data_IF_931145707916
#
_entry.id   IF_931145707916
#
_cell.length_a   1.000
_cell.length_b   1.000
_cell.length_c   1.000
_cell.angle_alpha   90.00
_cell.angle_beta   90.00
_cell.angle_gamma   90.00
#
_symmetry.space_group_name_H-M   'P 1'
#
loop_
_entity.id
_entity.type
_entity.pdbx_description
1 polymer ?
#
# COMPACT_ATOMS: atom_id res chain seq x y z
N UNK A 1 -56.66 -35.04 25.80
CA UNK A 1 -57.04 -33.38 24.76
C UNK A 1 -56.44 -32.69 25.80
N UNK A 2 -54.76 -32.24 25.63
CA UNK A 2 -54.84 -30.63 25.70
C UNK A 2 -53.47 -30.61 25.14
N UNK A 3 -53.24 -29.86 24.37
CA UNK A 3 -52.26 -29.39 23.44
C UNK A 3 -50.55 -28.66 24.30
N UNK A 4 -49.60 -28.90 23.49
CA UNK A 4 -48.58 -28.32 23.38
C UNK A 4 -48.48 -27.00 23.57
N UNK A 5 -47.29 -26.05 24.00
CA UNK A 5 -47.00 -25.03 23.82
C UNK A 5 -45.38 -24.87 24.56
N UNK A 6 -44.22 -25.42 23.30
CA UNK A 6 -43.14 -25.19 23.71
C UNK A 6 -42.56 -23.55 23.42
N UNK A 7 -41.73 -23.28 24.88
CA UNK A 7 -41.64 -22.09 24.63
C UNK A 7 -40.02 -22.08 24.67
N UNK A 8 -39.57 -21.44 23.34
CA UNK A 8 -38.75 -21.19 22.89
C UNK A 8 -37.71 -19.76 23.43
N UNK A 9 -36.28 -20.47 24.00
CA UNK A 9 -35.65 -19.14 24.85
C UNK A 9 -34.77 -18.76 23.63
N UNK A 10 -34.85 -17.27 23.31
CA UNK A 10 -34.50 -16.76 22.17
C UNK A 10 -33.15 -16.05 23.16
N UNK A 11 -31.77 -16.79 22.98
CA UNK A 11 -30.74 -16.44 23.81
C UNK A 11 -29.80 -14.88 22.86
N UNK A 12 -30.33 -13.49 23.50
CA UNK A 12 -30.03 -12.89 23.08
C UNK A 12 -28.57 -12.16 23.53
N UNK A 13 -27.49 -12.35 22.07
CA UNK A 13 -26.21 -11.99 22.49
C UNK A 13 -25.97 -10.77 22.49
N UNK A 14 -25.82 -10.49 23.44
CA UNK A 14 -24.83 -9.07 24.01
C UNK A 14 -23.41 -8.98 23.32
N UNK A 15 -23.13 -8.48 22.55
CA UNK A 15 -21.74 -7.79 22.09
C UNK A 15 -21.43 -6.93 22.97
N UNK A 16 -20.30 -7.27 24.11
CA UNK A 16 -19.84 -5.74 25.05
C UNK A 16 -18.94 -5.97 23.91
N UNK A 17 -18.97 -4.72 23.32
CA UNK A 17 -18.17 -3.92 22.71
C UNK A 17 -17.11 -2.89 24.28
N UNK A 18 -15.72 -3.79 24.22
CA UNK A 18 -14.82 -3.26 24.78
C UNK A 18 -14.65 -1.71 24.37
N UNK A 19 -14.77 -0.73 25.28
CA UNK A 19 -14.61 0.56 24.45
C UNK A 19 -13.05 0.73 25.16
N UNK A 20 -12.60 0.53 23.73
CA UNK A 20 -10.99 1.03 23.56
C UNK A 20 -11.07 2.43 23.21
N UNK A 21 -10.23 3.04 24.78
CA UNK A 21 -9.65 4.98 25.10
C UNK A 21 -9.73 4.96 23.70
N UNK A 22 -9.71 6.64 23.02
CA UNK A 22 -9.31 7.41 22.04
C UNK A 22 -8.23 6.94 21.60
N UNK A 23 -7.17 6.92 22.78
CA UNK A 23 -5.63 6.74 22.82
C UNK A 23 -5.35 5.48 21.78
N UNK A 24 -5.84 4.07 22.06
CA UNK A 24 -5.70 2.93 21.39
C UNK A 24 -5.73 2.96 19.50
N UNK A 25 -5.97 4.17 19.15
CA UNK A 25 -6.11 4.15 17.47
C UNK A 25 -4.33 4.68 17.38
N UNK A 26 -3.77 5.25 18.32
CA UNK A 26 -2.56 6.55 17.78
C UNK A 26 -1.24 5.35 17.92
N UNK A 27 -0.55 5.35 16.84
CA UNK A 27 1.16 4.88 16.73
C UNK A 27 1.35 5.55 16.22
N UNK A 28 2.94 5.20 16.65
CA UNK A 28 4.43 6.00 16.27
C UNK A 28 5.61 4.96 15.99
N UNK A 29 6.44 5.08 15.22
CA UNK A 29 7.36 4.42 14.56
C UNK A 29 8.24 4.42 16.07
N UNK A 30 9.22 3.20 16.56
CA UNK A 30 9.93 3.48 17.03
C UNK A 30 11.04 4.71 17.26
N UNK A 31 11.60 4.40 18.75
CA UNK A 31 12.47 6.03 18.87
C UNK A 31 11.70 6.99 19.38
N UNK A 32 10.59 7.71 19.56
CA UNK A 32 9.48 8.62 19.49
C UNK A 32 9.39 7.90 21.11
N UNK A 33 9.62 9.12 21.97
CA UNK A 33 10.05 8.98 23.81
C UNK A 33 8.35 8.95 23.92
N UNK A 34 7.87 7.92 24.25
CA UNK A 34 6.48 7.97 25.05
C UNK A 34 6.87 7.48 26.73
N UNK A 35 6.05 8.15 27.80
CA UNK A 35 6.12 8.45 29.07
C UNK A 35 4.95 7.11 29.36
N UNK A 36 5.31 5.69 29.96
CA UNK A 36 5.00 4.49 30.14
C UNK A 36 3.44 4.69 31.08
N UNK A 37 2.57 4.09 30.41
CA UNK A 37 1.28 3.20 31.36
C UNK A 37 1.06 2.14 30.84
N UNK A 38 0.80 0.80 31.89
CA UNK A 38 1.13 -0.34 31.42
C UNK A 38 0.05 -1.26 30.55
N UNK A 39 0.68 -1.96 29.66
CA UNK A 39 0.25 -2.78 29.01
C UNK A 39 -0.91 -3.41 29.86
N UNK A 40 -2.55 -4.20 29.02
CA UNK A 40 -3.04 -5.39 29.53
C UNK A 40 -3.66 -6.02 28.41
N UNK A 41 -3.01 -7.64 28.20
CA UNK A 41 -2.94 -8.61 27.14
C UNK A 41 -4.11 -8.81 26.63
N UNK A 42 -4.42 -8.78 25.32
CA UNK A 42 -5.33 -9.10 24.09
C UNK A 42 -5.56 -10.58 23.87
N UNK A 43 -6.08 -11.31 24.62
CA UNK A 43 -5.99 -12.84 24.10
C UNK A 43 -6.72 -12.80 22.38
N UNK A 44 -5.53 -13.92 21.92
CA UNK A 44 -6.11 -14.30 20.53
C UNK A 44 -7.48 -15.24 20.15
N UNK A 45 -8.22 -14.91 19.11
CA UNK A 45 -9.16 -15.79 18.96
C UNK A 45 -8.45 -15.92 17.88
N UNK A 46 -8.47 -17.79 17.71
CA UNK A 46 -8.10 -18.79 16.57
C UNK A 46 -9.18 -18.87 15.50
N UNK A 47 -9.65 -18.56 14.52
CA UNK A 47 -10.54 -19.04 13.33
C UNK A 47 -9.98 -19.38 12.12
N UNK A 48 -9.93 -20.83 11.95
CA UNK A 48 -9.62 -21.69 10.80
C UNK A 48 -11.16 -21.49 10.30
N UNK A 49 -10.61 -21.36 8.26
CA UNK A 49 -11.24 -22.14 8.00
C UNK A 49 -10.41 -22.19 6.68
N UNK A 50 -9.94 -23.49 5.66
CA UNK A 50 -9.75 -24.00 4.50
C UNK A 50 -9.10 -23.28 3.37
N UNK A 51 -8.18 -23.23 2.46
CA UNK A 51 -8.20 -22.78 1.30
C UNK A 51 -9.26 -23.03 0.35
N UNK A 52 -9.32 -22.66 -0.35
CA UNK A 52 -9.88 -22.62 -1.44
C UNK A 52 -9.18 -21.72 -2.24
N UNK A 53 -8.92 -21.80 -3.44
CA UNK A 53 -8.12 -21.37 -4.97
C UNK A 53 -8.57 -20.17 -5.53
N UNK A 54 -8.80 -19.21 -5.11
CA UNK A 54 -9.80 -18.42 -6.17
C UNK A 54 -9.17 -17.09 -6.44
N UNK A 55 -9.45 -16.70 -8.00
CA UNK A 55 -8.99 -15.79 -9.07
C UNK A 55 -8.49 -14.91 -8.15
N UNK A 56 -6.74 -13.92 -8.82
CA UNK A 56 -6.25 -12.60 -8.22
C UNK A 56 -7.21 -11.71 -7.63
N UNK A 57 -7.82 -11.45 -6.26
CA UNK A 57 -9.04 -10.46 -5.82
C UNK A 57 -8.31 -9.91 -4.78
N UNK A 58 -8.42 -8.08 -5.77
CA UNK A 58 -7.81 -6.86 -5.23
C UNK A 58 -8.61 -7.12 -3.71
N UNK A 59 -7.30 -6.74 -2.74
CA UNK A 59 -7.18 -7.16 -1.28
C UNK A 59 -8.41 -5.87 -0.56
N UNK A 60 -8.05 -4.58 -1.66
CA UNK A 60 -8.44 -3.55 -0.82
C UNK A 60 -9.96 -3.31 -1.64
N UNK A 61 -10.83 -3.90 -2.62
CA UNK A 61 -12.16 -3.68 -2.86
C UNK A 61 -12.78 -5.03 -2.81
N UNK A 62 -12.08 -6.03 -1.70
CA UNK A 62 -12.85 -7.10 -1.07
C UNK A 62 -12.97 -6.44 0.00
N UNK A 63 -11.92 -6.22 0.80
CA UNK A 63 -12.04 -5.85 2.79
C UNK A 63 -12.60 -4.33 3.03
N UNK A 64 -12.40 -3.36 2.13
CA UNK A 64 -12.79 -2.22 2.46
C UNK A 64 -13.94 -1.40 1.99
N UNK A 65 -14.99 -1.56 1.94
CA UNK A 65 -16.23 -1.35 1.34
C UNK A 65 -16.30 0.15 1.01
N UNK A 66 -16.93 1.06 0.15
CA UNK A 66 -16.63 2.59 0.20
C UNK A 66 -17.87 2.62 1.14
N UNK A 67 -18.09 3.37 1.52
CA UNK A 67 -19.68 4.51 2.49
C UNK A 67 -20.00 6.10 1.78
N UNK A 68 -20.40 6.23 1.00
CA UNK A 68 -21.01 7.72 0.97
C UNK A 68 -22.03 8.23 2.20
N UNK A 69 -21.77 9.35 2.32
CA UNK A 69 -22.63 9.88 3.12
C UNK A 69 -24.09 9.24 3.53
N UNK A 70 -24.84 8.98 2.40
CA UNK A 70 -26.36 8.65 1.96
C UNK A 70 -26.26 6.75 2.50
N UNK A 71 -24.84 5.91 2.71
CA UNK A 71 -24.94 4.86 3.19
C UNK A 71 -24.16 4.41 4.79
N UNK A 72 -24.18 6.31 5.22
CA UNK A 72 -23.79 5.89 6.76
C UNK A 72 -24.23 5.25 7.64
N UNK A 73 -24.47 4.36 8.82
CA UNK A 73 -25.44 3.58 9.51
C UNK A 73 -25.19 4.20 11.13
N UNK A 74 -25.71 4.12 11.99
CA UNK A 74 -26.14 4.16 13.18
C UNK A 74 -24.72 3.14 13.47
N UNK A 75 -23.73 3.93 14.86
CA UNK A 75 -22.97 2.82 15.04
C UNK A 75 -21.60 3.09 14.27
N UNK A 76 -21.75 3.70 13.44
CA UNK A 76 -20.20 3.83 12.54
C UNK A 76 -19.28 4.85 13.54
N UNK A 77 -18.07 4.64 13.47
CA UNK A 77 -17.34 5.76 14.06
C UNK A 77 -16.10 5.94 13.44
N UNK A 78 -16.00 7.37 13.62
CA UNK A 78 -15.39 8.16 13.24
C UNK A 78 -13.99 8.72 14.35
N UNK A 79 -13.17 9.40 14.15
CA UNK A 79 -11.97 10.52 14.73
C UNK A 79 -11.57 11.83 14.39
N UNK A 80 -12.12 12.12 15.56
CA UNK A 80 -11.52 14.13 15.18
C UNK A 80 -10.68 14.32 14.13
N UNK A 81 -9.88 14.38 13.55
CA UNK A 81 -8.60 15.00 13.28
C UNK A 81 -8.68 16.34 12.31
N UNK A 82 -8.72 17.25 13.37
CA UNK A 82 -8.57 18.47 12.22
C UNK A 82 -7.22 18.69 11.70
N UNK A 83 -6.89 19.74 10.55
CA UNK A 83 -5.78 20.10 9.93
C UNK A 83 -6.08 21.27 9.95
N UNK A 84 -4.92 22.23 10.07
CA UNK A 84 -4.33 23.51 9.97
C UNK A 84 -5.60 24.45 10.14
N UNK A 85 -5.92 24.63 8.94
CA UNK A 85 -7.28 25.27 8.55
C UNK A 85 -8.70 24.76 9.82
N UNK A 86 -8.92 23.17 9.92
CA UNK A 86 -9.85 23.26 10.44
C UNK A 86 -9.79 23.78 12.10
N UNK A 87 -8.80 24.17 12.64
CA UNK A 87 -8.52 24.80 13.82
C UNK A 87 -9.04 26.21 14.16
N UNK A 88 -9.48 26.99 12.77
CA UNK A 88 -9.90 27.71 12.64
C UNK A 88 -11.41 27.97 12.85
N UNK A 89 -12.35 27.28 12.19
CA UNK A 89 -13.58 26.67 11.91
C UNK A 89 -14.26 25.75 12.58
N UNK A 90 -15.00 25.54 13.51
CA UNK A 90 -15.25 24.58 14.29
C UNK A 90 -16.78 23.71 13.38
N UNK A 91 -16.44 22.29 13.81
CA UNK A 91 -17.33 21.68 13.26
C UNK A 91 -18.57 21.22 14.04
N UNK A 92 -18.57 21.06 15.09
CA UNK A 92 -19.88 20.14 15.85
C UNK A 92 -20.68 21.08 16.67
N UNK A 93 -21.50 21.07 17.04
CA UNK A 93 -22.64 21.76 17.91
C UNK A 93 -22.35 20.61 19.08
N UNK A 94 -22.95 21.62 20.06
CA UNK A 94 -23.39 21.01 21.50
C UNK A 94 -24.95 20.54 21.70
N UNK A 95 -25.56 19.59 21.29
CA UNK A 95 -27.03 19.53 21.24
C UNK A 95 -27.60 20.19 22.26
N UNK A 96 -27.49 19.98 24.13
CA UNK A 96 -28.18 20.59 24.90
C UNK A 96 -27.99 22.04 25.02
N UNK A 97 -27.20 23.00 24.11
CA UNK A 97 -26.90 24.38 24.29
C UNK A 97 -26.97 25.16 22.86
N UNK A 98 -26.88 24.40 21.84
CA UNK A 98 -26.49 24.39 20.74
C UNK A 98 -25.55 25.43 20.31
N UNK A 99 -24.17 25.41 21.07
CA UNK A 99 -23.13 26.33 20.83
C UNK A 99 -22.36 25.45 20.02
N UNK A 100 -20.92 26.08 19.39
CA UNK A 100 -20.28 25.74 18.51
C UNK A 100 -19.32 24.93 19.51
N UNK A 101 -18.38 23.93 19.20
CA UNK A 101 -17.35 23.52 20.30
C UNK A 101 -16.15 23.29 19.65
N UNK A 102 -15.19 23.92 20.29
CA UNK A 102 -13.81 23.88 19.38
C UNK A 102 -13.15 22.67 18.73
N UNK A 103 -13.24 22.45 17.40
CA UNK A 103 -12.05 21.81 17.00
C UNK A 103 -11.15 20.78 17.94
N UNK A 104 -10.42 21.94 18.36
CA UNK A 104 -9.17 21.24 19.20
C UNK A 104 -9.43 20.74 20.62
N UNK A 105 -10.93 20.93 20.85
CA UNK A 105 -11.95 19.99 22.31
C UNK A 105 -12.23 18.54 21.77
N UNK A 106 -11.69 18.45 20.37
CA UNK A 106 -12.35 16.92 19.86
C UNK A 106 -11.42 16.62 19.40
N UNK A 107 -10.20 16.90 18.88
CA UNK A 107 -8.52 16.10 18.35
C UNK A 107 -8.78 14.86 19.08
N UNK A 108 -8.52 14.00 18.01
CA UNK A 108 -8.16 12.17 18.38
C UNK A 108 -9.28 11.71 19.43
N UNK A 109 -10.75 12.33 19.61
CA UNK A 109 -11.98 11.99 20.44
C UNK A 109 -12.90 11.17 18.95
N UNK A 110 -13.41 9.75 19.82
CA UNK A 110 -14.25 9.40 18.93
C UNK A 110 -15.46 9.87 18.69
N UNK A 111 -16.14 9.94 17.62
CA UNK A 111 -17.71 10.25 17.24
C UNK A 111 -18.62 9.22 16.40
N UNK A 112 -19.36 8.70 17.35
CA UNK A 112 -20.16 7.87 16.50
C UNK A 112 -21.33 8.40 16.17
N UNK A 113 -21.74 8.08 14.35
CA UNK A 113 -22.72 8.36 14.25
C UNK A 113 -24.05 7.66 14.30
N UNK A 114 -25.20 8.67 14.68
CA UNK A 114 -26.68 8.59 15.16
C UNK A 114 -27.69 8.97 14.51
N UNK A 115 -27.29 8.83 13.11
CA UNK A 115 -28.05 9.27 12.11
C UNK A 115 -28.35 10.87 11.79
N UNK A 116 -29.17 11.32 10.61
CA UNK A 116 -29.12 12.28 10.22
C UNK A 116 -30.93 13.14 11.16
N UNK A 117 -30.95 14.48 10.96
CA UNK A 117 -32.58 14.77 11.37
C UNK A 117 -32.73 16.09 10.76
N UNK A 118 -33.35 16.99 10.90
CA UNK A 118 -33.77 18.33 10.49
C UNK A 118 -34.01 19.25 11.87
N UNK A 119 -33.44 19.98 11.84
CA UNK A 119 -33.40 20.95 13.38
C UNK A 119 -34.24 21.73 13.58
N UNK A 120 -34.55 22.74 14.72
CA UNK A 120 -35.80 23.19 14.87
C UNK A 120 -35.38 24.47 13.52
N UNK A 121 -34.13 25.00 13.57
CA UNK A 121 -34.06 26.49 12.12
C UNK A 121 -34.64 25.67 10.67
N UNK A 122 -34.67 24.26 10.62
CA UNK A 122 -35.21 23.95 9.33
C UNK A 122 -34.10 23.16 8.66
N UNK A 123 -32.64 23.70 9.18
CA UNK A 123 -31.46 22.70 8.54
C UNK A 123 -31.34 21.48 9.00
N UNK A 124 -30.79 20.37 7.69
CA UNK A 124 -30.40 19.41 8.14
C UNK A 124 -29.10 19.43 8.65
N UNK A 125 -28.88 18.25 9.71
CA UNK A 125 -27.99 18.31 10.52
C UNK A 125 -27.86 16.60 10.55
N UNK A 126 -25.89 16.52 11.20
CA UNK A 126 -25.52 14.63 10.99
C UNK A 126 -25.44 14.75 12.80
N UNK A 127 -25.95 13.87 13.50
CA UNK A 127 -26.22 13.75 14.78
C UNK A 127 -24.77 12.48 15.23
N UNK A 128 -24.06 12.44 16.32
CA UNK A 128 -22.67 11.94 16.72
C UNK A 128 -23.42 11.64 18.15
N UNK A 129 -22.36 10.90 18.83
CA UNK A 129 -22.50 10.83 20.10
C UNK A 129 -20.77 10.60 20.35
N UNK A 130 -20.36 11.59 20.98
CA UNK A 130 -19.26 11.38 21.33
C UNK A 130 -18.33 10.05 22.45
N UNK A 131 -17.79 9.53 21.92
CA UNK A 131 -17.22 8.22 23.15
C UNK A 131 -16.68 8.40 24.51
N UNK A 132 -15.73 9.95 24.35
CA UNK A 132 -14.44 10.60 25.30
C UNK A 132 -15.84 10.68 26.42
N UNK A 133 -17.06 11.43 26.27
CA UNK A 133 -17.95 12.54 27.23
C UNK A 133 -18.97 11.81 27.10
N UNK A 134 -19.41 10.99 26.26
CA UNK A 134 -21.04 10.40 26.11
C UNK A 134 -22.13 11.72 25.76
N UNK A 135 -21.84 12.49 25.59
CA UNK A 135 -22.55 13.82 24.82
C UNK A 135 -23.11 13.46 23.58
N UNK A 136 -23.92 14.01 23.36
CA UNK A 136 -24.27 14.44 22.08
C UNK A 136 -24.08 15.73 21.20
N UNK A 137 -23.69 15.58 20.12
CA UNK A 137 -23.35 16.87 19.33
C UNK A 137 -23.75 16.36 17.72
N UNK A 138 -23.79 17.76 17.08
CA UNK A 138 -24.39 17.37 15.44
C UNK A 138 -23.00 18.44 14.60
N UNK A 139 -23.20 17.77 13.69
CA UNK A 139 -22.93 18.56 12.49
C UNK A 139 -23.89 19.61 11.77
N UNK A 140 -23.80 20.54 11.43
CA UNK A 140 -25.21 21.61 10.57
C UNK A 140 -25.09 21.31 9.18
N UNK A 141 -25.80 20.98 8.11
CA UNK A 141 -25.14 21.06 7.14
C UNK A 141 -25.15 22.91 6.80
N UNK A 142 -23.70 22.94 5.56
CA UNK A 142 -23.89 24.38 5.36
C UNK A 142 -24.81 24.86 4.64
N UNK A 143 -25.41 24.25 3.49
CA UNK A 143 -26.49 24.64 2.96
C UNK A 143 -27.29 22.69 2.85
N UNK A 144 -28.53 23.58 1.87
CA UNK A 144 -29.32 22.39 1.62
C UNK A 144 -29.89 21.27 2.53
N UNK A 145 -30.92 20.51 1.90
CA UNK A 145 -31.64 19.46 2.89
C UNK A 145 -29.71 18.17 2.84
N UNK A 146 -30.55 17.16 3.49
CA UNK A 146 -29.44 16.11 3.54
C UNK A 146 -28.97 15.47 2.32
N UNK A 147 -30.68 14.96 1.42
CA UNK A 147 -30.42 13.98 0.45
C UNK A 147 -29.14 14.29 -0.70
N UNK A 148 -29.33 15.74 -0.74
CA UNK A 148 -28.64 16.84 -2.14
C UNK A 148 -27.33 16.73 -1.01
N UNK A 149 -27.13 17.00 -0.09
CA UNK A 149 -25.78 16.32 0.69
C UNK A 149 -25.29 15.73 0.37
N UNK A 150 -25.99 14.27 0.67
CA UNK A 150 -25.51 13.46 0.95
C UNK A 150 -24.70 12.72 -0.47
N UNK A 151 -25.40 13.21 -1.60
CA UNK A 151 -25.37 12.15 -2.91
C UNK A 151 -23.71 13.25 -3.51
N UNK A 152 -23.57 14.01 -2.86
CA UNK A 152 -22.16 14.97 -3.21
C UNK A 152 -20.97 14.08 -2.63
N UNK A 153 -20.06 14.14 -3.06
CA UNK A 153 -18.54 13.52 -2.60
C UNK A 153 -18.10 14.52 -1.63
N UNK A 154 -19.26 14.46 -0.77
CA UNK A 154 -18.76 15.63 0.71
C UNK A 154 -19.02 15.35 1.45
N UNK A 155 -17.90 15.03 2.80
CA UNK A 155 -17.86 14.24 3.99
C UNK A 155 -18.01 15.91 5.18
N UNK A 156 -18.23 15.02 6.16
CA UNK A 156 -18.27 15.77 7.26
C UNK A 156 -16.53 15.96 7.40
N UNK A 157 -16.06 17.77 7.80
CA UNK A 157 -14.94 17.91 7.97
C UNK A 157 -14.57 17.14 9.24
N UNK A 158 -12.69 17.46 9.18
CA UNK A 158 -12.17 16.65 10.27
C UNK A 158 -12.62 15.27 10.72
N UNK A 159 -13.25 14.42 10.16
CA UNK A 159 -13.76 13.10 10.41
C UNK A 159 -12.76 12.10 9.59
N UNK A 160 -12.16 11.36 10.48
CA UNK A 160 -11.77 10.49 9.49
C UNK A 160 -12.38 8.72 9.91
N UNK A 161 -12.84 7.79 8.95
CA UNK A 161 -13.12 6.41 9.53
C UNK A 161 -12.46 5.41 10.18
N UNK A 162 -13.04 5.32 11.23
CA UNK A 162 -12.14 4.19 11.72
C UNK A 162 -12.70 2.80 11.30
N UNK A 163 -13.69 2.34 10.86
CA UNK A 163 -14.03 0.89 10.03
C UNK A 163 -12.76 0.80 9.33
N UNK A 164 -12.10 1.39 8.53
CA UNK A 164 -11.02 1.16 7.63
C UNK A 164 -9.76 0.74 8.49
N UNK A 165 -9.72 0.94 9.80
CA UNK A 165 -8.20 1.12 10.44
C UNK A 165 -8.75 0.06 11.29
N UNK A 166 -9.62 -0.23 11.72
CA UNK A 166 -10.24 -1.82 12.25
C UNK A 166 -9.71 -3.00 11.82
N UNK A 167 -10.50 -3.14 10.17
CA UNK A 167 -10.28 -3.82 9.03
C UNK A 167 -8.59 -4.09 8.91
N UNK A 168 -8.19 -3.07 8.94
CA UNK A 168 -6.52 -3.18 8.32
C UNK A 168 -5.81 -3.63 9.50
N UNK A 169 -6.27 -2.93 10.70
CA UNK A 169 -5.36 -3.69 12.01
C UNK A 169 -5.54 -5.52 11.90
N UNK A 170 -6.90 -5.82 11.96
CA UNK A 170 -7.42 -7.47 12.21
C UNK A 170 -6.21 -8.18 10.58
N UNK A 171 -5.79 -7.39 9.87
CA UNK A 171 -5.94 -8.02 8.36
C UNK A 171 -4.49 -7.80 8.62
N UNK A 172 -4.11 -6.85 8.85
CA UNK A 172 -2.20 -6.65 8.22
C UNK A 172 -1.31 -6.63 9.33
N UNK A 173 -1.64 -6.35 10.41
CA UNK A 173 -0.71 -6.29 11.63
C UNK A 173 0.12 -7.96 11.61
N UNK A 174 1.36 -7.70 11.48
CA UNK A 174 2.36 -9.69 11.66
C UNK A 174 1.95 -10.02 9.84
N UNK A 175 1.68 -9.39 8.87
CA UNK A 175 1.58 -9.69 7.75
C UNK A 175 3.26 -8.89 7.12
N UNK A 176 4.20 -9.80 6.42
CA UNK A 176 4.78 -8.79 5.01
C UNK A 176 4.43 -8.28 4.21
N UNK A 177 4.86 -7.52 3.47
CA UNK A 177 4.41 -6.54 2.63
C UNK A 177 5.69 -6.77 1.94
N UNK A 178 5.50 -5.71 0.38
CA UNK A 178 6.67 -4.97 -0.31
C UNK A 178 6.31 -4.24 -0.49
N UNK A 179 7.39 -2.97 -0.04
CA UNK A 179 7.27 -1.41 -0.70
C UNK A 179 7.50 -1.01 -2.31
N UNK A 180 6.30 -0.35 -2.52
CA UNK A 180 6.08 -0.13 -3.81
C UNK A 180 6.45 1.19 -4.49
N UNK A 181 7.06 2.55 -2.91
CA UNK A 181 7.33 3.61 -3.26
C UNK A 181 8.50 3.92 -2.68
N UNK A 182 9.41 4.95 -2.82
CA UNK A 182 10.66 5.16 -1.98
C UNK A 182 10.32 6.53 -1.27
N UNK A 183 8.86 6.94 -0.96
CA UNK A 183 8.68 8.39 -0.20
C UNK A 183 7.82 7.05 1.04
N UNK A 184 8.43 7.34 1.98
CA UNK A 184 7.61 7.18 3.55
C UNK A 184 8.28 8.24 4.77
N UNK A 185 7.89 8.22 5.53
CA UNK A 185 7.49 8.97 7.20
C UNK A 185 8.32 8.26 8.18
N UNK A 186 8.49 9.19 9.32
CA UNK A 186 9.04 8.93 10.59
C UNK A 186 8.69 9.46 11.48
N UNK A 187 7.65 9.21 12.63
CA UNK A 187 7.44 10.52 13.69
C UNK A 187 8.31 10.99 14.21
N UNK A 188 8.60 12.28 14.30
CA UNK A 188 9.03 13.15 14.83
C UNK A 188 9.18 12.83 16.22
N UNK A 189 7.47 13.32 16.51
CA UNK A 189 7.50 13.10 17.92
C UNK A 189 5.85 12.25 18.45
N UNK A 190 5.85 12.14 20.07
CA UNK A 190 4.27 11.57 19.87
C UNK A 190 3.18 12.35 20.26
N UNK A 191 3.38 13.54 20.65
CA UNK A 191 2.04 14.56 20.83
C UNK A 191 1.83 15.55 19.74
N UNK A 192 2.45 15.33 18.62
CA UNK A 192 2.09 16.12 17.04
C UNK A 192 1.69 15.25 16.05
N UNK A 193 1.61 15.51 14.88
CA UNK A 193 0.93 14.69 14.16
C UNK A 193 2.33 14.79 12.84
N UNK A 194 3.56 15.72 13.31
CA UNK A 194 4.70 15.96 12.91
C UNK A 194 5.17 14.85 12.44
N UNK A 195 5.84 14.73 11.21
CA UNK A 195 7.14 13.35 10.44
C UNK A 195 7.97 13.70 8.95
N UNK A 196 8.79 13.49 9.20
CA UNK A 196 9.96 13.47 8.62
C UNK A 196 10.26 12.23 7.31
N UNK A 197 10.03 12.87 6.05
CA UNK A 197 10.02 12.45 5.16
C UNK A 197 11.43 11.21 4.95
N UNK A 198 11.48 9.87 4.53
CA UNK A 198 12.70 9.37 4.41
C UNK A 198 12.29 8.16 3.33
N UNK A 199 13.71 7.75 2.77
CA UNK A 199 14.01 7.47 1.38
C UNK A 199 14.08 6.21 1.57
N UNK A 200 13.49 4.74 1.09
CA UNK A 200 13.16 3.26 1.54
C UNK A 200 13.33 2.84 -0.14
N UNK A 201 14.16 1.40 -0.45
CA UNK A 201 14.19 1.19 -1.81
C UNK A 201 12.81 0.54 -1.49
N UNK A 202 12.67 0.35 -3.15
CA UNK A 202 11.50 -0.52 -3.23
C UNK A 202 11.48 -1.71 -3.82
N UNK A 203 11.11 -2.34 -3.18
CA UNK A 203 11.15 -3.64 -3.37
C UNK A 203 11.13 -4.17 -2.04
N UNK A 204 11.58 -3.64 -1.19
CA UNK A 204 11.93 -4.20 0.49
C UNK A 204 10.60 -5.04 0.96
N UNK A 205 11.44 -6.02 1.39
CA UNK A 205 10.34 -6.86 2.20
C UNK A 205 10.14 -6.57 3.44
N UNK A 206 9.06 -6.08 4.18
CA UNK A 206 9.07 -5.19 5.51
C UNK A 206 8.13 -5.79 6.41
N UNK A 207 7.44 -6.38 7.45
CA UNK A 207 6.78 -6.63 8.59
C UNK A 207 5.79 -5.41 8.97
N UNK A 208 4.11 -5.03 9.17
CA UNK A 208 3.82 -4.73 9.77
C UNK A 208 3.75 -5.00 10.78
N UNK A 209 3.97 -3.68 11.51
CA UNK A 209 4.53 -3.90 13.06
C UNK A 209 3.01 -3.09 14.18
N UNK A 210 2.71 -1.97 13.16
CA UNK A 210 1.38 -1.56 14.11
C UNK A 210 0.12 -1.02 12.76
N UNK A 211 -1.21 -0.61 13.38
CA UNK A 211 -1.86 -0.03 12.60
C UNK A 211 -2.41 0.74 13.16
N UNK A 212 -3.00 1.97 13.02
CA UNK A 212 -3.55 3.45 13.58
C UNK A 212 -3.99 4.13 12.63
N UNK A 213 -4.48 5.35 13.49
CA UNK A 213 -5.18 6.48 12.46
C UNK A 213 -4.03 7.20 11.96
N UNK A 214 -4.08 7.82 10.99
CA UNK A 214 -3.35 8.57 9.81
C UNK A 214 -3.75 9.98 9.67
N UNK A 215 -4.15 10.58 8.77
CA UNK A 215 -4.82 11.72 8.64
C UNK A 215 -6.12 11.78 7.95
N UNK A 216 -7.04 12.84 8.24
CA UNK A 216 -8.53 12.47 7.39
C UNK A 216 -8.08 12.18 6.31
N UNK A 217 -7.41 12.15 5.27
CA UNK A 217 -7.52 12.16 3.71
C UNK A 217 -7.18 10.65 3.39
N UNK A 218 -6.28 10.26 4.56
CA UNK A 218 -5.35 8.86 4.75
C UNK A 218 -5.65 8.36 5.89
N UNK A 219 -6.91 7.86 6.14
CA UNK A 219 -7.22 7.41 7.50
C UNK A 219 -6.89 6.19 8.16
N UNK A 220 -5.84 5.24 7.30
CA UNK A 220 -5.13 4.02 7.55
C UNK A 220 -3.65 4.83 7.81
N UNK A 221 -2.62 4.72 9.05
CA UNK A 221 -1.31 4.64 9.62
C UNK A 221 -0.66 3.26 9.52
N UNK A 222 -0.25 2.47 8.34
CA UNK A 222 0.01 1.15 8.33
C UNK A 222 1.86 1.26 8.47
N UNK A 223 2.61 1.41 10.34
CA UNK A 223 3.70 1.00 10.64
C UNK A 223 4.51 0.18 10.28
N UNK A 224 5.39 -0.22 9.55
CA UNK A 224 6.73 -1.13 8.98
C UNK A 224 7.62 -1.33 9.48
N UNK A 225 8.53 -2.22 9.44
CA UNK A 225 9.87 -3.07 10.33
C UNK A 225 10.53 -3.21 9.27
N UNK A 226 11.74 -2.70 8.79
CA UNK A 226 12.45 -3.25 7.62
C UNK A 226 13.24 -4.10 8.52
N UNK A 227 14.38 -4.94 7.53
CA UNK A 227 15.15 -5.94 7.68
C UNK A 227 16.50 -5.54 8.64
N UNK A 228 16.45 -4.06 8.97
CA UNK A 228 17.38 -3.42 9.71
C UNK A 228 16.81 -2.70 11.20
N UNK A 229 15.23 -3.55 11.16
CA UNK A 229 14.84 -3.33 12.47
C UNK A 229 14.10 -1.54 12.69
N UNK A 230 14.40 -0.69 11.09
CA UNK A 230 13.89 0.35 11.30
C UNK A 230 12.44 0.55 10.85
N UNK A 231 11.68 1.44 11.28
CA UNK A 231 10.43 1.69 11.48
C UNK A 231 10.19 3.00 10.74
N UNK A 232 9.45 2.51 10.04
CA UNK A 232 8.42 3.78 9.21
C UNK A 232 7.62 3.46 8.69
N UNK A 233 5.94 4.51 8.26
CA UNK A 233 5.30 4.56 7.89
C UNK A 233 4.53 4.58 6.62
N UNK A 234 3.37 4.89 6.40
CA UNK A 234 2.37 5.49 5.28
C UNK A 234 1.20 5.91 6.06
N UNK A 235 0.81 6.37 5.40
CA UNK A 235 -0.83 7.03 5.86
C UNK A 235 -2.09 6.78 4.37
N UNK A 236 -2.92 5.84 4.24
CA UNK A 236 -3.17 5.39 3.19
C UNK A 236 -4.99 5.51 3.20
N UNK A 237 -5.79 5.63 2.29
CA UNK A 237 -7.18 5.91 1.90
C UNK A 237 -7.33 4.43 1.88
N UNK A 238 -8.37 3.20 2.47
CA UNK A 238 -8.31 2.15 1.93
C UNK A 238 -9.92 2.23 1.04
N UNK A 239 -10.93 2.57 1.62
CA UNK A 239 -11.94 2.22 1.20
C UNK A 239 -12.70 3.51 0.57
N UNK A 240 -11.91 4.88 0.98
CA UNK A 240 -12.33 6.51 1.03
C UNK A 240 -13.07 6.65 1.42
N UNK A 241 -14.10 6.40 2.17
CA UNK A 241 -14.74 6.92 3.07
C UNK A 241 -14.54 8.02 3.87
N UNK A 242 -15.11 9.08 3.66
CA UNK A 242 -14.89 10.41 4.24
C UNK A 242 -13.15 10.79 4.08
N UNK A 243 -12.89 10.64 3.53
CA UNK A 243 -11.65 11.34 3.38
C UNK A 243 -11.46 12.64 2.50
N UNK A 244 -12.50 13.09 1.77
CA UNK A 244 -12.61 14.28 1.37
C UNK A 244 -11.55 14.88 -0.13
N UNK A 245 -11.20 13.66 -0.22
CA UNK A 245 -11.02 13.37 -1.71
C UNK A 245 -11.90 12.59 -2.85
N UNK A 246 -11.76 13.05 -4.40
CA UNK A 246 -12.12 12.60 -5.50
C UNK A 246 -11.35 11.23 -5.94
N UNK A 247 -11.69 10.77 -6.81
CA UNK A 247 -11.17 9.23 -7.06
C UNK A 247 -9.71 9.83 -8.11
N UNK A 248 -10.07 10.72 -8.91
CA UNK A 248 -8.88 11.42 -9.79
C UNK A 248 -8.12 12.09 -8.82
N UNK A 249 -8.06 12.39 -7.79
CA UNK A 249 -7.50 13.17 -6.68
C UNK A 249 -5.87 12.24 -6.72
N UNK A 250 -6.37 11.05 -6.77
CA UNK A 250 -5.47 9.81 -6.26
C UNK A 250 -3.98 9.51 -7.06
N UNK A 251 -3.85 10.58 -8.25
CA UNK A 251 -3.06 10.28 -9.03
C UNK A 251 -1.56 11.22 -8.51
N UNK A 252 -0.53 11.23 -9.22
CA UNK A 252 0.26 11.55 -9.15
C UNK A 252 1.53 11.38 -7.47
N UNK A 253 1.28 12.60 -7.03
CA UNK A 253 2.21 12.55 -5.44
C UNK A 253 1.16 11.83 -4.40
N UNK A 254 -0.16 11.83 -5.15
CA UNK A 254 -1.15 11.09 -4.01
C UNK A 254 -1.43 9.71 -4.25
N UNK A 255 -0.88 8.86 -5.19
CA UNK A 255 -1.17 7.60 -5.62
C UNK A 255 -0.22 7.10 -4.51
N UNK A 256 0.92 7.53 -4.22
CA UNK A 256 1.58 6.35 -2.66
C UNK A 256 0.72 6.40 -1.28
N UNK A 257 -0.54 7.19 -1.83
CA UNK A 257 -1.34 7.08 -0.15
C UNK A 257 -2.65 6.17 -0.52
N UNK A 258 -2.45 5.26 -2.01
CA UNK A 258 -3.67 3.85 -1.92
C UNK A 258 -2.61 3.04 -0.95
N UNK A 259 -3.51 2.01 -0.90
CA UNK A 259 -2.68 0.70 -0.62
C UNK A 259 -1.28 0.13 -1.49
N UNK A 260 -2.14 -0.23 -2.89
CA UNK A 260 -0.86 -0.68 -3.58
C UNK A 260 0.08 0.61 -4.30
N UNK A 261 -0.17 1.65 -4.23
CA UNK A 261 0.94 2.55 -4.28
C UNK A 261 2.05 2.90 -3.12
N UNK A 262 1.65 2.03 -2.16
CA UNK A 262 2.82 2.30 -0.80
C UNK A 262 3.03 0.92 -0.86
N UNK A 263 2.43 -0.05 -0.98
CA UNK A 263 2.42 -1.81 -0.42
C UNK A 263 1.91 -2.97 -1.41
N UNK A 264 2.88 -3.88 -1.81
CA UNK A 264 1.93 -5.06 -1.92
C UNK A 264 2.00 -5.91 -0.80
N UNK A 265 1.32 -7.09 -1.56
CA UNK A 265 1.82 -8.31 -0.63
C UNK A 265 2.71 -9.00 -1.46
N UNK A 266 3.76 -10.17 -0.57
CA UNK A 266 5.03 -10.67 -1.47
C UNK A 266 4.22 -11.24 -2.46
N UNK A 267 3.17 -12.13 -2.19
CA UNK A 267 2.59 -13.35 -3.04
C UNK A 267 1.97 -12.84 -4.58
N UNK A 268 1.68 -10.99 -4.30
CA UNK A 268 1.43 -10.41 -5.67
C UNK A 268 2.26 -10.14 -6.30
N UNK A 269 3.18 -9.64 -5.33
CA UNK A 269 4.60 -8.92 -5.86
C UNK A 269 5.49 -9.90 -7.12
N UNK A 270 5.55 -11.36 -6.38
CA UNK A 270 5.98 -12.65 -7.04
C UNK A 270 5.08 -12.99 -8.03
N UNK A 271 3.99 -12.71 -8.10
CA UNK A 271 3.09 -13.10 -9.05
C UNK A 271 2.92 -12.20 -10.33
N UNK A 272 3.15 -11.03 -10.31
CA UNK A 272 2.99 -9.98 -11.22
C UNK A 272 4.87 -10.10 -11.53
N UNK A 273 5.68 -10.38 -11.27
CA UNK A 273 7.07 -10.62 -11.29
C UNK A 273 6.69 -11.69 -12.24
N UNK A 274 6.23 -12.78 -12.07
CA UNK A 274 5.95 -14.36 -13.10
C UNK A 274 5.44 -13.81 -13.92
N UNK A 275 3.98 -12.94 -14.50
CA UNK A 275 3.52 -12.24 -15.29
C UNK A 275 4.24 -11.86 -16.34
N UNK A 276 4.76 -10.94 -15.86
CA UNK A 276 5.87 -10.32 -16.39
C UNK A 276 7.17 -11.05 -17.20
N UNK A 277 7.41 -12.27 -16.64
CA UNK A 277 8.44 -13.19 -17.27
C UNK A 277 7.64 -14.00 -18.32
N UNK A 278 6.46 -14.06 -18.53
CA UNK A 278 5.17 -14.69 -19.73
C UNK A 278 5.52 -13.68 -20.74
N UNK A 279 5.36 -12.67 -20.36
CA UNK A 279 5.91 -11.70 -21.51
C UNK A 279 6.81 -11.68 -22.29
N UNK A 280 8.47 -12.37 -21.85
CA UNK A 280 9.40 -12.81 -22.20
C UNK A 280 10.21 -14.45 -22.34
N UNK A 281 8.49 -15.21 -22.79
CA UNK A 281 8.49 -16.72 -22.62
C UNK A 281 9.20 -16.98 -23.78
N UNK A 282 9.05 -16.12 -24.97
CA UNK A 282 9.78 -16.20 -26.37
C UNK A 282 10.76 -16.15 -26.57
N UNK A 283 11.79 -15.57 -25.76
CA UNK A 283 13.39 -15.54 -25.28
C UNK A 283 13.86 -16.74 -25.05
N UNK A 284 13.05 -17.70 -24.29
CA UNK A 284 13.66 -18.81 -23.29
C UNK A 284 14.42 -19.48 -24.33
N UNK A 285 15.49 -20.50 -23.69
CA UNK A 285 15.98 -21.64 -24.95
C UNK A 285 16.39 -20.73 -26.41
N UNK A 286 16.30 -19.89 -26.01
CA UNK A 286 16.72 -19.38 -27.49
C UNK A 286 18.37 -19.16 -27.47
N UNK A 287 18.78 -19.57 -28.75
CA UNK A 287 20.55 -19.23 -29.01
C UNK A 287 20.55 -17.86 -29.27
N UNK A 288 21.72 -16.91 -29.11
CA UNK A 288 21.65 -15.66 -29.34
C UNK A 288 23.20 -15.28 -29.41
N UNK A 289 23.67 -14.37 -30.68
CA UNK A 289 25.12 -14.29 -30.56
C UNK A 289 25.48 -12.86 -30.48
N UNK A 290 26.11 -12.04 -29.58
CA UNK A 290 26.60 -10.57 -29.71
C UNK A 290 26.89 -9.74 -30.66
N UNK A 291 26.09 -9.00 -31.02
CA UNK A 291 26.21 -7.71 -32.59
C UNK A 291 27.79 -7.22 -32.12
N UNK A 292 28.37 -7.00 -30.87
CA UNK A 292 29.02 -5.71 -30.66
C UNK A 292 29.90 -6.65 -29.05
N UNK A 293 30.95 -6.21 -29.06
CA UNK A 293 32.32 -6.56 -27.64
C UNK A 293 30.94 -5.95 -26.41
N UNK A 294 30.55 -6.41 -25.33
CA UNK A 294 29.53 -6.74 -24.19
C UNK A 294 29.78 -7.24 -23.04
N UNK A 295 30.00 -5.70 -21.95
CA UNK A 295 30.40 -6.01 -20.26
C UNK A 295 29.31 -6.94 -20.28
N UNK A 296 29.59 -8.14 -19.36
CA UNK A 296 28.30 -8.98 -18.54
C UNK A 296 29.67 -9.64 -17.32
N UNK A 297 28.13 -10.07 -16.31
CA UNK A 297 28.25 -10.36 -14.82
C UNK A 297 28.41 -11.72 -14.93
N UNK A 298 29.52 -12.56 -14.34
CA UNK A 298 30.32 -14.47 -14.32
C UNK A 298 29.59 -14.59 -13.29
N UNK A 299 28.74 -15.32 -13.23
CA UNK A 299 27.97 -16.14 -12.28
C UNK A 299 28.82 -17.00 -11.73
N UNK A 300 29.43 -17.04 -10.36
CA UNK A 300 30.38 -17.91 -10.05
C UNK A 300 29.42 -18.24 -7.98
N UNK A 301 29.76 -19.62 -8.30
CA UNK A 301 29.07 -20.51 -6.59
C UNK A 301 30.34 -19.39 -5.68
N UNK A 302 29.88 -18.46 -5.01
CA UNK A 302 30.46 -18.64 -3.25
C UNK A 302 31.04 -17.09 -3.62
N UNK A 303 31.76 -15.92 -4.15
CA UNK A 303 32.37 -14.81 -4.30
C UNK A 303 31.99 -14.06 -5.38
N UNK A 304 31.54 -12.69 -5.34
CA UNK A 304 31.55 -11.49 -6.41
C UNK A 304 31.91 -12.02 -7.28
N UNK A 305 29.99 -11.32 -8.33
CA UNK A 305 30.38 -11.46 -9.25
C UNK A 305 31.60 -10.35 -10.25
N UNK A 306 32.56 -11.03 -10.98
CA UNK A 306 33.54 -10.31 -11.86
C UNK A 306 32.73 -9.83 -12.86
N UNK A 307 32.99 -8.87 -13.57
CA UNK A 307 32.75 -8.17 -14.94
C UNK A 307 33.62 -8.57 -15.91
N UNK A 308 32.99 -9.14 -16.71
CA UNK A 308 33.92 -9.40 -18.14
C UNK A 308 33.79 -8.82 -19.27
N UNK A 309 34.67 -8.53 -20.46
CA UNK A 309 33.92 -8.06 -21.68
C UNK A 309 34.07 -8.98 -22.55
N UNK A 310 32.58 -9.56 -23.17
CA UNK A 310 32.51 -10.73 -23.72
C UNK A 310 32.66 -10.26 -25.27
N UNK A 311 33.65 -10.92 -26.04
CA UNK A 311 33.75 -10.42 -27.68
C UNK A 311 32.36 -10.59 -28.85
N UNK A 312 32.82 -9.84 -29.62
CA UNK A 312 31.41 -9.84 -30.64
C UNK A 312 31.51 -11.28 -31.75
N UNK A 313 30.03 -11.78 -31.54
CA UNK A 313 29.59 -13.02 -31.90
C UNK A 313 29.66 -14.35 -30.91
N UNK A 314 29.93 -13.97 -29.65
CA UNK A 314 30.20 -15.20 -28.69
C UNK A 314 28.60 -14.97 -28.78
N UNK A 315 28.62 -16.62 -28.50
CA UNK A 315 26.99 -17.08 -28.75
C UNK A 315 26.56 -17.53 -27.21
N UNK A 316 25.17 -17.51 -27.00
CA UNK A 316 24.63 -17.65 -25.96
C UNK A 316 23.47 -18.58 -26.01
N UNK A 317 23.20 -19.23 -24.77
CA UNK A 317 21.71 -19.89 -24.80
C UNK A 317 20.97 -18.83 -23.80
N UNK A 318 19.80 -18.53 -24.08
CA UNK A 318 19.11 -18.06 -22.71
C UNK A 318 18.90 -18.84 -21.89
N UNK A 319 18.97 -18.81 -20.65
CA UNK A 319 18.68 -20.19 -19.43
C UNK A 319 17.94 -19.68 -18.44
N UNK A 320 18.02 -18.35 -18.43
CA UNK A 320 16.73 -17.63 -17.09
C UNK A 320 16.52 -16.18 -17.71
N UNK A 321 15.76 -15.45 -17.19
CA UNK A 321 15.50 -14.26 -16.99
C UNK A 321 14.49 -13.76 -15.96
N UNK A 322 14.76 -12.65 -15.53
CA UNK A 322 14.54 -12.33 -14.41
C UNK A 322 13.96 -10.61 -14.61
N UNK A 323 12.81 -9.89 -14.35
CA UNK A 323 12.30 -8.81 -14.44
C UNK A 323 13.12 -7.86 -13.19
N UNK A 324 13.64 -6.85 -13.65
CA UNK A 324 14.64 -5.98 -12.22
C UNK A 324 13.32 -5.02 -12.28
N UNK A 325 12.80 -5.04 -10.88
CA UNK A 325 11.76 -4.48 -9.76
C UNK A 325 11.87 -2.81 -10.11
N UNK A 326 10.54 -2.36 -10.54
CA UNK A 326 10.51 -1.16 -11.30
C UNK A 326 11.31 -0.23 -11.94
N UNK A 327 11.75 -1.58 -13.44
CA UNK A 327 12.67 -1.00 -14.37
C UNK A 327 11.77 -1.82 -15.55
N UNK A 328 11.97 -1.32 -16.35
CA UNK A 328 11.86 -1.52 -17.89
C UNK A 328 12.90 -2.86 -18.14
N UNK A 329 14.64 -3.15 -17.45
CA UNK A 329 15.23 -4.31 -17.84
C UNK A 329 14.84 -5.61 -17.17
N UNK A 330 15.28 -6.37 -17.66
CA UNK A 330 15.00 -7.79 -17.32
C UNK A 330 16.48 -8.44 -16.84
N UNK A 331 16.82 -8.90 -16.45
CA UNK A 331 17.86 -9.78 -15.61
C UNK A 331 18.32 -11.20 -16.75
N UNK A 332 18.71 -11.22 -17.81
CA UNK A 332 18.75 -12.08 -18.03
C UNK A 332 20.23 -13.74 -18.22
N UNK A 333 19.60 -14.65 -17.55
CA UNK A 333 20.87 -15.35 -17.32
C UNK A 333 21.04 -16.76 -18.87
N UNK A 334 22.65 -16.33 -18.56
CA UNK A 334 23.31 -16.91 -20.47
C UNK A 334 24.21 -17.73 -20.13
N UNK A 335 23.78 -19.17 -20.73
CA UNK A 335 24.90 -19.86 -20.63
C UNK A 335 25.99 -19.78 -22.03
N UNK A 336 27.08 -19.49 -22.09
CA UNK A 336 28.01 -19.64 -23.39
C UNK A 336 27.96 -20.93 -24.09
N UNK A 337 28.07 -20.85 -25.02
CA UNK A 337 27.92 -22.16 -25.99
C UNK A 337 29.00 -23.03 -25.93
N UNK A 338 29.95 -22.51 -26.27
CA UNK A 338 31.49 -22.97 -26.34
C UNK A 338 31.92 -23.69 -24.83
N UNK A 339 31.83 -22.86 -23.77
CA UNK A 339 32.58 -23.24 -22.18
C UNK A 339 31.32 -23.61 -21.61
N UNK A 340 30.04 -23.38 -21.28
CA UNK A 340 28.96 -23.98 -20.33
C UNK A 340 29.13 -22.69 -19.54
N UNK A 341 29.96 -22.03 -19.56
CA UNK A 341 29.93 -20.73 -18.30
C UNK A 341 28.76 -19.62 -18.15
N UNK A 342 28.26 -19.73 -17.01
CA UNK A 342 27.04 -18.68 -16.60
C UNK A 342 27.57 -17.16 -16.60
N UNK A 343 26.75 -16.20 -17.20
CA UNK A 343 26.85 -15.08 -17.26
C UNK A 343 25.21 -14.40 -16.82
N UNK A 344 25.24 -13.23 -16.28
CA UNK A 344 24.28 -12.07 -16.29
C UNK A 344 24.36 -10.98 -16.88
N UNK A 345 23.28 -10.48 -17.82
CA UNK A 345 23.06 -9.33 -17.97
C UNK A 345 21.61 -8.28 -18.16
N UNK A 346 21.65 -6.88 -17.64
CA UNK A 346 20.33 -6.85 -17.55
C UNK A 346 20.16 -5.77 -19.21
N UNK A 347 18.96 -6.20 -19.96
CA UNK A 347 18.65 -5.72 -20.80
C UNK A 347 17.14 -5.03 -21.44
N UNK A 348 17.28 -4.51 -22.10
CA UNK A 348 15.87 -3.69 -22.04
C UNK A 348 15.04 -4.32 -23.42
N UNK A 349 13.66 -4.82 -23.35
CA UNK A 349 12.67 -5.19 -24.81
C UNK A 349 11.90 -4.30 -25.20
N UNK A 350 11.71 -2.83 -24.70
CA UNK A 350 11.51 -1.76 -25.29
C UNK A 350 12.61 -0.75 -25.63
N UNK A 351 12.10 -0.30 -27.28
CA UNK A 351 12.95 0.53 -27.45
C UNK A 351 12.18 1.99 -27.87
N UNK A 352 12.67 2.57 -26.60
CA UNK A 352 12.22 3.67 -26.51
C UNK A 352 13.18 5.08 -25.92
N UNK A 353 13.55 5.97 -27.30
CA UNK A 353 14.08 7.48 -26.80
C UNK A 353 13.67 7.88 -25.61
N UNK A 354 14.77 7.98 -24.55
CA UNK A 354 14.77 9.06 -23.69
C UNK A 354 15.17 10.36 -23.69
N UNK A 355 14.70 11.36 -24.12
CA UNK A 355 15.48 12.94 -23.89
C UNK A 355 16.38 13.14 -23.04
N UNK A 356 17.35 13.36 -23.39
CA UNK A 356 18.87 13.83 -21.98
C UNK A 356 20.07 12.67 -22.36
N UNK A 357 19.53 11.62 -23.11
CA UNK A 357 20.55 10.84 -23.80
C UNK A 357 21.74 10.79 -24.45
N UNK A 358 22.81 12.15 -24.29
CA UNK A 358 23.71 12.57 -25.29
C UNK A 358 24.64 11.41 -25.53
N UNK A 359 24.79 10.70 -24.65
CA UNK A 359 26.01 9.46 -24.51
C UNK A 359 25.43 8.17 -24.79
N UNK A 360 24.34 7.49 -25.26
CA UNK A 360 24.26 6.19 -25.82
C UNK A 360 24.13 5.10 -25.33
N UNK A 361 22.67 5.49 -24.47
CA UNK A 361 22.15 4.10 -23.38
C UNK A 361 21.12 3.48 -24.71
N UNK A 362 21.71 2.97 -25.79
CA UNK A 362 20.55 1.98 -26.76
C UNK A 362 22.08 0.96 -26.76
N UNK A 363 22.32 0.68 -25.83
CA UNK A 363 23.47 -0.45 -25.67
C UNK A 363 23.01 -2.05 -24.79
N UNK A 364 21.83 -1.56 -24.01
CA UNK A 364 21.68 -2.52 -23.51
C UNK A 364 19.84 -3.07 -23.83
N UNK A 365 19.46 -2.36 -25.25
CA UNK A 365 18.51 -3.02 -25.73
C UNK A 365 18.42 -4.48 -26.75
N UNK A 366 17.56 -5.25 -25.98
CA UNK A 366 18.26 -6.86 -26.62
C UNK A 366 18.12 -7.24 -28.04
N UNK A 367 17.57 -6.37 -29.31
CA UNK A 367 17.79 -6.21 -30.30
C UNK A 367 18.46 -5.73 -31.11
N UNK A 368 19.30 -4.80 -30.21
CA UNK A 368 21.06 -4.45 -30.48
C UNK A 368 22.07 -4.84 -29.77
N UNK A 369 21.92 -5.88 -29.20
CA UNK A 369 22.89 -6.81 -28.33
C UNK A 369 22.92 -7.52 -29.11
N UNK A 370 21.66 -8.60 -29.08
CA UNK A 370 21.55 -9.59 -29.74
C UNK A 370 20.95 -10.06 -31.23
N UNK A 371 21.43 -10.92 -31.69
CA UNK A 371 20.97 -11.89 -32.85
C UNK A 371 20.55 -13.41 -32.66
N UNK A 372 19.41 -13.53 -33.10
CA UNK A 372 19.11 -14.80 -32.57
C UNK A 372 20.44 -15.97 -33.55
N UNK A 373 20.47 -16.85 -33.14
CA UNK A 373 21.45 -18.01 -33.96
C UNK A 373 22.79 -18.21 -33.55
N UNK A 374 23.76 -18.60 -33.93
CA UNK A 374 25.55 -18.83 -33.57
C UNK A 374 25.62 -17.56 -34.17
N UNK A 375 26.57 -17.57 -33.85
CA UNK A 375 27.64 -16.38 -34.25
C UNK A 375 28.14 -17.12 -35.48
N UNK A 376 28.75 -16.08 -36.55
CA UNK A 376 29.91 -16.77 -37.56
C UNK A 376 30.92 -16.99 -36.73
N UNK A 377 31.41 -18.83 -36.66
CA UNK A 377 33.08 -19.41 -36.31
C UNK A 377 33.53 -18.67 -36.72
N UNK A 378 34.81 -17.64 -36.28
CA UNK A 378 36.09 -17.16 -36.44
C UNK A 378 36.78 -17.96 -37.84
N UNK A 379 36.59 -18.00 -38.73
CA UNK A 379 37.73 -18.67 -40.19
C UNK A 379 39.12 -18.99 -39.25
N UNK A 380 39.70 -19.88 -38.53
CA UNK A 380 41.01 -20.10 -38.28
C UNK A 380 41.61 -20.02 -40.01
N UNK A 381 42.38 -18.76 -40.02
CA UNK A 381 43.29 -18.15 -41.02
C UNK A 381 44.32 -19.07 -40.30
N UNK A 382 44.21 -20.57 -41.59
CA UNK A 382 45.96 -20.84 -41.76
C UNK A 382 46.80 -20.05 -42.61
N UNK A 383 47.67 -20.12 -41.44
CA UNK A 383 49.24 -19.20 -41.53
C UNK A 383 49.78 -20.32 -42.72
N UNK A 384 49.72 -19.94 -43.40
CA UNK A 384 50.60 -20.53 -45.05
C UNK A 384 52.35 -20.46 -44.22
N UNK A 385 52.59 -21.28 -44.15
CA UNK A 385 54.12 -21.30 -43.92
C UNK A 385 54.54 -21.36 -45.47
N UNK A 386 55.47 -20.11 -45.97
CA UNK A 386 56.49 -20.28 -47.09
C UNK A 386 57.36 -21.16 -46.17
N UNK A 387 58.05 -22.20 -47.54
CA UNK A 387 58.88 -22.66 -47.81
C UNK A 387 59.91 -21.45 -48.78
#
# INVERSE_FOLDING_TARGET
MKKLITMGILALMTTTVMAQGSDSYIVKTKGVKKVETPKTDAKQVAGSTTQEADKPQDFVGRNFPRYGLCDWQDGMRFMVLPEKYDMLVNTFRDESNNKEVSNGYFRRKVMVYRGHAVGSNGRARLNFTCQDDNKQYYFELPNGNYEDYCYNKIGVPTLAYLGDVDIARSLLVGKTLVTTTTDYYVDTDYESDAADLVKVEKGQKVKVVAVGVGTRSFPVKIIVEGKDGSEFFQNVAMSKTNCGMRDDEFIVDNAKHLFYGSFTFEEEDERQQSASLGDYAQYMNKTVHLKYPTTMKVIRNGAGSRVVTMAKETTFRIDGMRPVRNSRYVTLTLSETVTGRLYTKNVTFKNENVTGDIDGQKEDYFGYLFSEGSGKTPVKTHTRRRR
#
